data_IF_978597781326
#
_entry.id   IF_978597781326
#
_cell.length_a   1.000
_cell.length_b   1.000
_cell.length_c   1.000
_cell.angle_alpha   90.00
_cell.angle_beta   90.00
_cell.angle_gamma   90.00
#
_symmetry.space_group_name_H-M   'P 1'
#
loop_
_entity.id
_entity.type
_entity.pdbx_description
1 polymer ?
#
# COMPACT_ATOMS: atom_id res chain seq x y z
N UNK A 1 -10.71 -75.85 -39.98
CA UNK A 1 -11.08 -75.49 -41.21
C UNK A 1 -9.65 -76.38 -41.93
N UNK A 2 -10.70 -76.80 -43.31
CA UNK A 2 -9.61 -77.67 -44.02
C UNK A 2 -9.03 -76.90 -45.22
N UNK A 3 -7.99 -77.18 -45.20
CA UNK A 3 -7.41 -76.51 -46.62
C UNK A 3 -8.12 -76.93 -47.96
N UNK A 4 -8.22 -76.11 -49.11
CA UNK A 4 -9.27 -76.44 -50.26
C UNK A 4 -7.58 -77.39 -51.16
N UNK A 5 -8.81 -78.25 -51.81
CA UNK A 5 -7.68 -78.78 -52.69
C UNK A 5 -7.01 -78.29 -53.67
N UNK A 6 -5.94 -79.13 -54.06
CA UNK A 6 -5.17 -78.28 -54.87
C UNK A 6 -5.00 -78.39 -56.47
N UNK A 7 -5.73 -79.87 -56.85
CA UNK A 7 -6.36 -80.11 -58.24
C UNK A 7 -8.14 -80.47 -58.25
N UNK A 8 -8.51 -80.31 -59.31
CA UNK A 8 -10.01 -80.21 -59.31
C UNK A 8 -10.18 -81.83 -60.27
N UNK A 9 -11.54 -82.22 -59.65
CA UNK A 9 -12.16 -83.80 -60.16
C UNK A 9 -11.77 -83.88 -62.02
N UNK A 10 -11.64 -82.72 -62.65
CA UNK A 10 -11.78 -82.75 -64.13
C UNK A 10 -10.36 -82.67 -64.36
N UNK A 11 -9.41 -82.70 -63.75
CA UNK A 11 -7.81 -82.58 -64.20
C UNK A 11 -7.39 -83.99 -63.58
N UNK A 12 -8.12 -84.49 -62.66
CA UNK A 12 -7.71 -86.08 -62.23
C UNK A 12 -8.08 -87.27 -63.45
N UNK A 13 -9.38 -86.87 -64.31
CA UNK A 13 -10.40 -87.37 -65.35
C UNK A 13 -9.19 -87.33 -66.60
N UNK A 14 -8.73 -86.36 -67.13
CA UNK A 14 -7.80 -85.79 -67.93
C UNK A 14 -6.35 -86.86 -68.03
N UNK A 15 -5.91 -87.03 -67.07
CA UNK A 15 -4.48 -87.38 -66.27
C UNK A 15 -4.88 -88.70 -66.56
N UNK A 16 -6.14 -89.02 -65.83
CA UNK A 16 -6.50 -90.83 -65.83
C UNK A 16 -6.21 -91.36 -67.98
N UNK A 17 -7.00 -90.48 -68.20
CA UNK A 17 -7.49 -90.36 -69.91
C UNK A 17 -6.30 -90.82 -70.49
N UNK A 18 -5.27 -89.63 -70.20
CA UNK A 18 -3.86 -89.65 -70.86
C UNK A 18 -3.29 -90.40 -70.57
N UNK A 19 -3.26 -91.21 -69.43
CA UNK A 19 -2.32 -92.46 -69.40
C UNK A 19 -2.86 -93.93 -69.69
N UNK A 20 -4.29 -93.89 -69.52
CA UNK A 20 -4.63 -95.01 -70.01
C UNK A 20 -4.95 -94.79 -71.76
N UNK A 21 -4.70 -93.78 -72.30
CA UNK A 21 -4.61 -93.66 -73.99
C UNK A 21 -3.11 -94.03 -73.87
N UNK A 22 -2.12 -93.93 -73.22
CA UNK A 22 -1.16 -93.94 -73.82
C UNK A 22 -0.46 -95.90 -73.35
N UNK A 23 -1.38 -96.39 -72.67
CA UNK A 23 -1.64 -97.79 -72.36
C UNK A 23 -0.40 -98.26 -70.87
N UNK A 24 -0.79 -97.68 -70.40
CA UNK A 24 -0.19 -97.49 -68.86
C UNK A 24 -1.02 -97.94 -68.10
N UNK A 25 -0.83 -98.52 -66.96
CA UNK A 25 -0.99 -98.93 -65.43
C UNK A 25 -1.48 -97.62 -64.79
N UNK A 26 -2.95 -97.49 -64.18
CA UNK A 26 -3.24 -96.60 -63.58
C UNK A 26 -2.44 -96.25 -62.33
N UNK A 27 -1.48 -96.08 -61.89
CA UNK A 27 -1.04 -95.16 -60.32
C UNK A 27 -1.41 -94.13 -59.80
N UNK A 28 -1.18 -94.12 -58.43
CA UNK A 28 -1.53 -93.08 -58.00
C UNK A 28 -0.11 -91.95 -57.92
N UNK A 29 0.52 -92.62 -57.98
CA UNK A 29 1.96 -92.20 -57.95
C UNK A 29 2.15 -91.82 -59.01
N UNK A 30 1.75 -92.38 -60.23
CA UNK A 30 1.90 -91.59 -61.97
C UNK A 30 1.23 -90.68 -61.64
N UNK A 31 -0.21 -90.39 -61.26
CA UNK A 31 -1.00 -89.33 -61.44
C UNK A 31 -0.82 -88.03 -60.94
N UNK A 32 0.11 -88.43 -59.65
CA UNK A 32 0.71 -87.41 -58.75
C UNK A 32 1.76 -86.72 -59.31
N UNK A 33 2.75 -87.50 -60.22
CA UNK A 33 3.89 -87.29 -61.10
C UNK A 33 3.46 -86.45 -62.14
N UNK A 34 2.35 -86.24 -62.89
CA UNK A 34 1.81 -85.72 -63.47
C UNK A 34 1.25 -84.41 -63.21
N UNK A 35 0.30 -84.24 -62.37
CA UNK A 35 -0.09 -83.24 -61.50
C UNK A 35 0.85 -82.43 -60.59
N UNK A 36 1.78 -83.37 -60.32
CA UNK A 36 2.91 -82.15 -59.53
C UNK A 36 2.34 -81.47 -58.76
N UNK A 37 1.10 -82.00 -57.86
CA UNK A 37 0.73 -81.65 -56.72
C UNK A 37 -0.23 -81.88 -55.85
N UNK A 38 -0.63 -81.77 -54.81
CA UNK A 38 -1.64 -82.82 -53.77
C UNK A 38 -1.08 -84.29 -52.97
N UNK A 39 -1.71 -84.73 -51.86
CA UNK A 39 -1.29 -85.78 -51.19
C UNK A 39 -1.98 -86.92 -51.75
N UNK A 40 -1.28 -87.77 -51.98
CA UNK A 40 -1.18 -89.63 -52.40
C UNK A 40 -2.66 -89.51 -52.11
N UNK A 41 -2.75 -89.94 -50.87
CA UNK A 41 -3.92 -90.42 -50.01
C UNK A 41 -5.33 -89.95 -50.55
N UNK A 42 -5.09 -88.58 -50.56
CA UNK A 42 -6.04 -87.73 -51.49
C UNK A 42 -6.47 -88.20 -52.85
N UNK A 43 -5.71 -88.30 -53.18
CA UNK A 43 -5.73 -88.92 -54.80
C UNK A 43 -6.55 -90.01 -54.92
N UNK A 44 -5.80 -90.87 -53.83
CA UNK A 44 -6.85 -92.28 -54.56
C UNK A 44 -7.90 -92.57 -53.94
N UNK A 45 -8.06 -91.94 -52.73
CA UNK A 45 -9.70 -91.59 -52.58
C UNK A 45 -10.81 -91.13 -53.72
N UNK A 46 -10.21 -90.13 -54.28
CA UNK A 46 -11.12 -89.23 -55.24
C UNK A 46 -10.93 -89.93 -56.45
N UNK A 47 -9.63 -91.04 -56.93
CA UNK A 47 -9.83 -91.63 -57.85
C UNK A 47 -10.92 -93.10 -57.86
N UNK A 48 -10.79 -93.69 -56.53
CA UNK A 48 -11.66 -94.61 -56.41
C UNK A 48 -13.42 -94.13 -56.49
N UNK A 49 -13.43 -92.80 -55.82
CA UNK A 49 -14.77 -92.01 -56.01
C UNK A 49 -15.32 -91.96 -57.37
N UNK A 50 -14.23 -91.46 -58.46
CA UNK A 50 -14.82 -91.48 -59.40
C UNK A 50 -14.78 -92.68 -60.64
N UNK A 51 -14.05 -93.53 -60.06
CA UNK A 51 -14.06 -94.84 -60.48
C UNK A 51 -15.63 -95.45 -60.44
N UNK A 52 -16.24 -95.07 -59.25
CA UNK A 52 -17.44 -95.73 -57.83
C UNK A 52 -18.79 -95.11 -58.54
N UNK A 53 -18.53 -93.73 -59.35
CA UNK A 53 -19.60 -92.73 -59.95
C UNK A 53 -19.23 -92.61 -61.51
N UNK A 54 -18.62 -93.91 -62.08
CA UNK A 54 -18.49 -94.20 -63.28
C UNK A 54 -18.17 -93.13 -64.46
N UNK A 55 -17.24 -92.19 -63.67
CA UNK A 55 -17.03 -91.42 -65.01
C UNK A 55 -15.59 -91.40 -65.29
N UNK A 56 -14.72 -92.33 -64.88
CA UNK A 56 -13.58 -93.19 -65.49
C UNK A 56 -13.65 -94.47 -65.73
N UNK A 57 -14.53 -94.96 -66.72
CA UNK A 57 -14.24 -96.48 -67.13
C UNK A 57 -12.32 -96.93 -67.03
N UNK A 58 -12.02 -97.86 -66.04
CA UNK A 58 -10.94 -98.43 -65.98
C UNK A 58 -10.84 -99.87 -66.84
N UNK A 59 -12.13 -100.72 -67.44
CA UNK A 59 -12.16 -101.83 -68.09
C UNK A 59 -11.21 -101.93 -69.56
N UNK A 60 -9.46 -102.06 -69.10
CA UNK A 60 -9.43 -102.67 -70.23
C UNK A 60 -9.30 -104.06 -70.49
N UNK A 61 -9.79 -104.66 -71.49
CA UNK A 61 -9.63 -106.27 -72.06
C UNK A 61 -8.78 -106.58 -71.31
N UNK A 62 -8.49 -107.33 -70.61
CA UNK A 62 -7.65 -108.80 -70.45
C UNK A 62 -7.13 -109.05 -71.75
N UNK A 63 -6.18 -108.94 -72.48
CA UNK A 63 -5.11 -109.37 -73.42
C UNK A 63 -5.01 -110.58 -73.13
N UNK A 64 -4.72 -111.84 -72.34
CA UNK A 64 -3.87 -113.13 -72.71
C UNK A 64 -2.33 -112.90 -73.13
N UNK A 65 -1.98 -112.14 -72.58
CA UNK A 65 -0.49 -112.74 -72.93
C UNK A 65 0.17 -113.83 -72.05
N UNK A 66 -0.18 -114.98 -72.80
CA UNK A 66 0.27 -116.27 -72.95
C UNK A 66 1.53 -116.37 -71.74
N UNK A 67 0.94 -117.33 -70.74
CA UNK A 67 2.00 -118.37 -70.69
C UNK A 67 3.55 -118.43 -71.67
N UNK A 68 4.88 -118.04 -70.95
CA UNK A 68 6.22 -118.39 -71.71
C UNK A 68 6.42 -119.50 -70.71
N UNK A 69 6.07 -120.47 -70.62
CA UNK A 69 6.60 -121.68 -70.30
C UNK A 69 8.09 -121.71 -70.85
N UNK A 70 8.90 -121.70 -69.48
CA UNK A 70 10.73 -121.97 -69.68
C UNK A 70 10.49 -123.44 -70.74
N UNK A 71 10.50 -123.22 -72.01
CA UNK A 71 11.10 -123.92 -72.76
C UNK A 71 11.91 -124.56 -71.43
N UNK A 72 11.70 -126.12 -71.80
CA UNK A 72 12.37 -127.21 -71.15
C UNK A 72 13.84 -127.19 -72.45
N UNK A 73 14.61 -126.65 -72.35
CA UNK A 73 15.86 -126.83 -73.01
C UNK A 73 16.40 -127.78 -72.67
N UNK A 74 16.28 -128.45 -73.37
CA UNK A 74 16.88 -130.05 -73.06
C UNK A 74 18.39 -129.78 -72.63
N UNK A 75 19.01 -129.84 -71.57
CA UNK A 75 20.31 -129.77 -71.12
C UNK A 75 20.99 -130.89 -71.88
N UNK A 76 21.36 -130.45 -73.00
CA UNK A 76 22.65 -130.62 -73.50
C UNK A 76 23.78 -130.68 -72.72
N UNK A 77 24.47 -131.00 -71.81
CA UNK A 77 25.53 -130.61 -70.96
C UNK A 77 26.20 -130.17 -72.11
N UNK A 78 26.28 -128.90 -72.53
CA UNK A 78 27.32 -128.08 -73.61
C UNK A 78 29.27 -128.45 -73.17
N UNK A 79 29.22 -128.86 -74.12
CA UNK A 79 30.98 -129.22 -74.31
C UNK A 79 31.57 -128.59 -73.55
N UNK A 80 32.48 -129.48 -72.43
CA UNK A 80 33.27 -129.20 -71.19
C UNK A 80 33.77 -127.63 -71.34
N UNK A 81 34.29 -127.66 -72.33
CA UNK A 81 34.85 -126.29 -73.27
C UNK A 81 34.46 -125.38 -73.00
N UNK A 82 33.10 -125.11 -73.07
CA UNK A 82 31.98 -124.06 -73.52
C UNK A 82 31.34 -123.87 -71.94
N UNK A 83 31.29 -124.94 -71.13
CA UNK A 83 30.69 -124.84 -69.84
C UNK A 83 32.02 -123.82 -69.00
N UNK A 84 33.31 -124.32 -69.15
CA UNK A 84 34.13 -123.91 -68.56
C UNK A 84 34.39 -121.71 -69.12
N UNK A 85 33.90 -121.82 -70.47
CA UNK A 85 34.46 -120.43 -70.86
C UNK A 85 33.52 -119.72 -70.30
N UNK A 86 32.15 -120.34 -70.55
CA UNK A 86 30.41 -119.34 -69.43
C UNK A 86 30.74 -119.36 -68.02
N UNK A 87 31.26 -120.12 -67.47
CA UNK A 87 31.94 -120.27 -65.88
C UNK A 87 32.57 -119.04 -65.81
N UNK A 88 33.78 -119.16 -66.83
CA UNK A 88 34.71 -118.03 -66.71
C UNK A 88 34.27 -116.62 -67.05
N UNK A 89 33.64 -116.96 -68.08
CA UNK A 89 33.20 -115.03 -68.25
C UNK A 89 31.86 -114.48 -67.43
N UNK A 90 30.80 -115.55 -66.34
CA UNK A 90 30.23 -115.00 -65.41
C UNK A 90 30.79 -114.82 -64.43
N UNK A 91 32.06 -115.50 -63.88
CA UNK A 91 33.16 -115.32 -62.60
C UNK A 91 33.77 -114.23 -63.08
N UNK A 92 34.19 -113.26 -64.73
CA UNK A 92 34.26 -112.20 -64.46
C UNK A 92 33.79 -111.24 -64.49
N UNK A 93 32.12 -111.10 -65.12
CA UNK A 93 30.62 -110.41 -65.23
C UNK A 93 30.87 -110.44 -63.85
N UNK A 94 31.07 -111.47 -62.49
CA UNK A 94 30.98 -111.35 -61.12
C UNK A 94 32.30 -110.42 -60.65
N UNK A 95 33.15 -110.58 -60.61
CA UNK A 95 34.52 -109.49 -60.50
C UNK A 95 34.11 -108.36 -60.87
N UNK A 96 33.78 -107.88 -61.87
CA UNK A 96 33.39 -106.37 -62.89
C UNK A 96 31.99 -106.03 -61.81
N UNK A 97 30.90 -106.51 -61.69
CA UNK A 97 29.64 -106.41 -60.35
C UNK A 97 30.27 -105.88 -58.95
N UNK A 98 31.39 -107.03 -58.77
CA UNK A 98 31.76 -106.91 -57.38
C UNK A 98 32.81 -105.62 -57.33
N UNK A 99 33.32 -105.19 -58.27
CA UNK A 99 34.14 -104.22 -58.35
C UNK A 99 33.69 -102.37 -58.29
N UNK A 100 32.26 -102.92 -59.44
CA UNK A 100 31.24 -101.82 -59.40
C UNK A 100 30.94 -101.51 -58.15
N UNK A 101 29.85 -102.34 -57.54
CA UNK A 101 29.11 -102.61 -56.28
C UNK A 101 30.34 -101.54 -55.42
N UNK A 102 31.63 -102.05 -55.39
CA UNK A 102 32.41 -101.72 -53.88
C UNK A 102 33.07 -100.35 -54.59
N UNK A 103 33.14 -99.44 -55.77
CA UNK A 103 33.35 -98.36 -56.15
C UNK A 103 32.34 -97.33 -55.56
N UNK A 104 31.21 -98.20 -56.14
CA UNK A 104 30.21 -96.96 -55.64
C UNK A 104 29.33 -97.06 -54.50
N UNK A 105 29.67 -98.07 -53.28
CA UNK A 105 30.03 -97.70 -51.88
C UNK A 105 30.85 -96.62 -51.20
N UNK A 106 31.96 -97.04 -51.71
CA UNK A 106 33.05 -96.21 -51.35
C UNK A 106 32.57 -94.86 -52.41
N UNK A 107 32.29 -94.34 -53.07
CA UNK A 107 31.67 -92.92 -53.25
C UNK A 107 30.72 -92.32 -52.90
N UNK A 108 29.63 -93.42 -52.61
CA UNK A 108 28.29 -93.17 -51.70
C UNK A 108 29.00 -92.62 -49.98
N UNK A 109 29.16 -93.51 -49.92
CA UNK A 109 30.64 -93.39 -48.43
C UNK A 109 31.07 -91.85 -48.35
N UNK A 110 32.16 -91.82 -48.95
CA UNK A 110 32.59 -90.24 -49.35
C UNK A 110 31.42 -89.31 -49.44
N UNK A 111 30.65 -89.66 -50.50
CA UNK A 111 29.71 -88.54 -50.89
C UNK A 111 29.03 -88.11 -49.28
N UNK A 112 28.68 -88.92 -48.42
CA UNK A 112 27.81 -88.66 -47.09
C UNK A 112 28.58 -87.97 -46.08
N UNK A 113 29.73 -88.42 -46.00
CA UNK A 113 30.85 -88.17 -45.31
C UNK A 113 30.84 -86.28 -45.45
N UNK A 114 31.60 -86.16 -46.79
CA UNK A 114 31.88 -84.95 -47.21
C UNK A 114 30.52 -83.97 -47.12
N UNK A 115 29.15 -84.12 -47.06
CA UNK A 115 27.97 -83.41 -47.35
C UNK A 115 27.57 -83.53 -45.32
N UNK A 116 27.98 -84.33 -44.54
CA UNK A 116 28.28 -84.05 -43.29
C UNK A 116 28.73 -83.24 -42.84
N UNK A 117 30.16 -83.26 -42.59
CA UNK A 117 30.94 -82.51 -42.72
C UNK A 117 30.82 -80.79 -42.77
N UNK A 118 30.45 -80.51 -44.36
CA UNK A 118 29.57 -79.55 -44.82
C UNK A 118 28.82 -79.02 -43.77
N UNK A 119 27.93 -80.16 -43.91
CA UNK A 119 26.68 -79.73 -42.74
C UNK A 119 27.49 -78.72 -41.37
N UNK A 120 28.03 -79.77 -40.56
CA UNK A 120 28.85 -79.82 -39.43
C UNK A 120 29.31 -77.85 -39.21
N UNK A 121 30.52 -77.64 -40.87
CA UNK A 121 31.09 -76.85 -40.38
C UNK A 121 29.94 -75.73 -41.11
N UNK A 122 29.00 -75.54 -41.91
CA UNK A 122 27.79 -74.65 -41.77
C UNK A 122 27.33 -74.65 -40.67
N UNK A 123 27.61 -75.71 -39.39
CA UNK A 123 26.15 -75.59 -38.38
C UNK A 123 27.20 -74.65 -37.20
N UNK A 124 28.77 -74.94 -37.13
CA UNK A 124 29.69 -73.98 -36.55
C UNK A 124 29.60 -72.94 -36.59
N UNK A 125 29.97 -72.38 -38.03
CA UNK A 125 30.11 -71.11 -38.64
C UNK A 125 28.66 -70.41 -37.78
N UNK A 126 27.69 -71.05 -38.30
CA UNK A 126 26.49 -70.04 -38.10
C UNK A 126 26.11 -70.09 -36.12
N UNK A 127 26.68 -71.06 -35.52
CA UNK A 127 26.80 -70.79 -34.25
C UNK A 127 27.71 -70.44 -33.69
N UNK A 128 28.94 -70.13 -33.95
CA UNK A 128 30.00 -68.78 -34.42
C UNK A 128 29.44 -67.59 -34.39
N UNK A 129 28.74 -67.37 -35.40
CA UNK A 129 27.63 -65.96 -35.64
C UNK A 129 26.86 -65.37 -34.30
N UNK A 130 25.93 -66.57 -34.37
CA UNK A 130 25.15 -66.19 -33.41
C UNK A 130 25.59 -65.86 -32.20
N UNK A 131 26.80 -66.89 -31.55
CA UNK A 131 27.62 -66.44 -30.07
C UNK A 131 28.16 -64.97 -30.52
N UNK A 132 28.85 -64.63 -31.53
CA UNK A 132 29.84 -63.12 -31.45
C UNK A 132 28.39 -61.80 -31.18
N UNK A 133 27.04 -62.56 -32.04
CA UNK A 133 26.60 -61.19 -32.47
C UNK A 133 25.75 -61.26 -31.15
N UNK A 134 25.33 -61.90 -29.98
CA UNK A 134 24.83 -62.24 -28.72
C UNK A 134 26.03 -61.39 -27.52
N UNK A 135 27.24 -61.81 -28.04
CA UNK A 135 28.15 -60.98 -26.93
C UNK A 135 28.11 -59.62 -27.03
N UNK A 136 28.17 -59.14 -28.85
CA UNK A 136 27.51 -57.62 -29.42
C UNK A 136 26.58 -57.09 -28.52
N UNK A 137 25.52 -57.88 -28.46
CA UNK A 137 24.38 -57.17 -27.71
C UNK A 137 24.44 -57.20 -26.24
N UNK A 138 25.22 -57.60 -25.97
CA UNK A 138 25.10 -57.68 -24.53
C UNK A 138 25.83 -57.35 -24.01
N UNK A 139 27.57 -56.77 -24.51
CA UNK A 139 28.17 -55.62 -24.52
C UNK A 139 27.26 -54.05 -24.81
N UNK A 140 26.40 -54.43 -25.82
CA UNK A 140 25.77 -53.11 -25.82
C UNK A 140 24.74 -52.46 -24.68
N UNK A 141 24.17 -53.51 -24.33
CA UNK A 141 23.50 -53.76 -23.16
C UNK A 141 23.89 -53.32 -22.21
N UNK A 142 25.11 -53.73 -21.42
CA UNK A 142 25.83 -53.23 -20.75
C UNK A 142 25.97 -51.83 -20.91
N UNK A 143 26.50 -51.43 -21.63
CA UNK A 143 27.06 -50.11 -21.93
C UNK A 143 26.17 -48.87 -21.37
N UNK A 144 24.88 -49.21 -22.86
CA UNK A 144 23.70 -48.94 -22.29
C UNK A 144 23.20 -48.56 -20.97
N UNK A 145 23.27 -49.54 -20.20
CA UNK A 145 22.70 -49.43 -19.18
C UNK A 145 23.85 -48.74 -17.95
N UNK A 146 24.98 -48.56 -18.18
CA UNK A 146 26.08 -47.73 -16.99
C UNK A 146 25.38 -46.86 -17.76
N UNK A 147 25.28 -46.27 -18.55
CA UNK A 147 24.76 -44.83 -19.40
C UNK A 147 23.61 -44.38 -18.40
N UNK A 148 22.70 -44.95 -18.59
CA UNK A 148 21.05 -44.98 -17.77
C UNK A 148 21.63 -44.79 -16.29
N UNK A 149 22.63 -45.03 -15.59
CA UNK A 149 22.76 -45.40 -14.37
C UNK A 149 23.50 -43.87 -13.93
N UNK A 150 24.12 -43.46 -15.05
CA UNK A 150 24.97 -42.39 -14.61
C UNK A 150 23.88 -40.81 -15.04
N UNK A 151 23.11 -41.03 -15.81
CA UNK A 151 21.92 -39.88 -16.19
C UNK A 151 20.83 -39.71 -14.96
N UNK A 152 20.86 -41.30 -14.18
CA UNK A 152 19.80 -41.54 -13.35
C UNK A 152 20.47 -40.42 -12.45
N UNK A 153 21.37 -40.88 -11.80
CA UNK A 153 22.26 -40.23 -10.73
C UNK A 153 22.32 -38.20 -11.29
N UNK A 154 22.74 -38.09 -11.96
CA UNK A 154 22.62 -36.79 -12.72
C UNK A 154 21.75 -36.33 -12.43
N UNK A 155 20.21 -36.74 -12.64
CA UNK A 155 18.70 -36.54 -12.82
C UNK A 155 18.49 -35.91 -11.38
N UNK A 156 18.74 -36.97 -10.42
CA UNK A 156 18.60 -37.12 -8.86
C UNK A 156 19.32 -35.82 -8.29
N UNK A 157 20.49 -35.59 -8.57
CA UNK A 157 21.32 -34.45 -8.24
C UNK A 157 20.54 -32.79 -8.61
N UNK A 158 19.99 -32.92 -10.01
CA UNK A 158 19.55 -31.76 -10.54
C UNK A 158 18.02 -31.58 -9.64
N UNK A 159 17.43 -32.48 -9.30
CA UNK A 159 16.39 -32.58 -8.85
C UNK A 159 16.48 -32.30 -7.22
N UNK A 160 17.23 -32.32 -6.52
CA UNK A 160 17.54 -32.11 -5.23
C UNK A 160 18.22 -30.29 -5.38
N UNK A 161 18.73 -30.61 -6.03
CA UNK A 161 19.18 -28.65 -5.85
C UNK A 161 18.15 -27.72 -6.93
N UNK A 162 16.78 -28.56 -7.58
CA UNK A 162 15.59 -27.60 -7.28
C UNK A 162 14.72 -27.33 -6.47
N UNK A 163 15.04 -28.51 -5.98
CA UNK A 163 13.79 -28.39 -4.33
C UNK A 163 14.70 -27.30 -3.43
N UNK A 164 16.12 -27.37 -3.73
CA UNK A 164 17.01 -26.56 -2.94
C UNK A 164 16.59 -25.09 -3.19
N UNK A 165 17.02 -24.60 -4.45
CA UNK A 165 16.81 -23.70 -5.03
C UNK A 165 15.18 -23.19 -5.04
N UNK A 166 13.76 -23.91 -4.92
CA UNK A 166 12.39 -23.92 -4.41
C UNK A 166 12.44 -23.07 -3.04
N UNK A 167 13.29 -23.89 -2.11
CA UNK A 167 13.15 -23.63 -1.12
C UNK A 167 14.00 -21.95 -0.42
N UNK A 168 14.79 -22.09 -1.07
CA UNK A 168 15.44 -20.39 -0.80
C UNK A 168 14.69 -19.31 -1.26
N UNK A 169 14.17 -19.86 -2.85
CA UNK A 169 13.52 -18.49 -3.42
C UNK A 169 12.23 -18.56 -2.44
N UNK A 170 11.37 -19.44 -1.70
CA UNK A 170 10.03 -19.13 -0.99
C UNK A 170 10.39 -18.56 0.24
N UNK A 171 11.90 -18.73 0.65
CA UNK A 171 12.43 -18.03 1.74
C UNK A 171 12.37 -16.37 1.72
N UNK A 172 13.22 -16.19 0.53
CA UNK A 172 13.50 -15.06 0.08
C UNK A 172 12.14 -14.02 0.01
N UNK A 173 11.04 -14.64 -1.13
CA UNK A 173 9.99 -14.08 -0.87
C UNK A 173 8.93 -13.98 0.79
N UNK A 174 8.99 -14.72 1.58
CA UNK A 174 8.44 -14.70 3.08
C UNK A 174 9.39 -13.31 3.48
N UNK A 175 11.06 -13.54 3.51
CA UNK A 175 11.64 -12.10 3.82
C UNK A 175 11.05 -10.60 3.18
N UNK A 176 10.70 -11.07 1.91
CA UNK A 176 10.29 -9.61 0.97
C UNK A 176 8.57 -9.59 1.34
N UNK A 177 8.33 -10.30 1.91
CA UNK A 177 6.65 -9.60 1.96
C UNK A 177 6.79 -9.29 3.61
N UNK A 178 7.89 -9.83 4.42
CA UNK A 178 7.82 -8.42 5.68
C UNK A 178 8.61 -7.77 5.81
N UNK A 179 9.65 -7.42 4.86
CA UNK A 179 9.88 -5.99 4.36
C UNK A 179 9.05 -5.12 3.90
N UNK A 180 8.27 -5.89 2.84
CA UNK A 180 6.76 -4.97 2.60
C UNK A 180 5.96 -4.45 3.40
N UNK A 181 5.93 -5.15 4.45
CA UNK A 181 5.05 -5.16 5.87
C UNK A 181 5.21 -3.74 6.40
N UNK A 182 6.80 -4.19 6.91
CA UNK A 182 7.39 -3.20 7.92
C UNK A 182 7.54 -1.73 7.27
N UNK A 183 8.05 -1.53 5.40
CA UNK A 183 7.83 -0.58 5.11
C UNK A 183 6.67 0.19 4.89
N UNK A 184 5.45 -0.49 4.94
CA UNK A 184 4.43 0.17 4.62
C UNK A 184 4.03 0.90 6.29
N UNK A 185 3.87 -0.02 7.59
CA UNK A 185 4.20 0.53 8.73
C UNK A 185 4.87 1.59 9.19
N UNK A 186 6.10 1.58 8.51
CA UNK A 186 6.89 3.28 8.51
C UNK A 186 6.31 4.05 7.85
N UNK A 187 5.41 3.71 6.55
CA UNK A 187 5.38 4.46 5.63
C UNK A 187 4.24 5.20 6.34
N UNK A 188 3.14 4.48 7.27
CA UNK A 188 2.25 5.43 8.05
C UNK A 188 2.51 5.56 9.01
N UNK A 189 3.65 5.24 9.55
CA UNK A 189 4.48 6.36 11.06
C UNK A 189 4.59 7.16 10.23
N UNK A 190 5.47 7.55 9.39
CA UNK A 190 5.44 8.93 8.78
C UNK A 190 4.83 9.68 8.10
N UNK A 191 3.49 9.19 7.35
CA UNK A 191 2.61 9.77 7.66
C UNK A 191 1.86 10.68 8.41
N UNK A 192 1.82 10.20 10.14
CA UNK A 192 1.21 10.30 11.05
C UNK A 192 2.03 11.50 11.52
N UNK A 193 3.18 11.54 11.79
CA UNK A 193 4.39 12.09 12.15
C UNK A 193 4.39 13.05 10.72
N UNK A 194 3.89 13.14 10.06
CA UNK A 194 4.16 14.45 9.10
C UNK A 194 2.63 15.52 9.57
N UNK A 195 1.71 14.42 9.70
CA UNK A 195 -0.13 15.74 10.11
C UNK A 195 0.09 15.98 11.49
N UNK A 196 0.47 15.17 12.63
CA UNK A 196 1.10 16.03 13.68
C UNK A 196 2.10 17.32 13.45
N UNK A 197 3.42 17.07 12.81
CA UNK A 197 3.77 18.45 12.41
C UNK A 197 2.97 19.53 11.49
N UNK A 198 2.37 19.47 11.03
CA UNK A 198 1.78 20.60 10.10
C UNK A 198 0.83 20.77 10.99
N UNK A 199 -0.16 19.87 12.05
CA UNK A 199 -1.15 20.51 12.94
C UNK A 199 0.19 21.17 14.07
N UNK A 200 1.00 21.35 14.86
CA UNK A 200 2.01 22.13 15.72
C UNK A 200 2.37 23.46 14.84
N UNK A 201 2.67 23.07 13.24
CA UNK A 201 3.40 24.50 12.27
C UNK A 201 1.79 25.16 12.46
N UNK A 202 0.48 24.83 12.28
CA UNK A 202 -0.56 25.85 12.29
C UNK A 202 -0.85 26.61 13.61
N UNK A 203 -0.85 25.48 15.12
CA UNK A 203 -0.99 26.02 16.34
C UNK A 203 0.01 27.13 16.68
N UNK A 204 1.40 27.05 16.02
CA UNK A 204 2.81 27.82 16.12
C UNK A 204 1.92 28.99 15.74
N UNK A 205 1.52 29.29 13.84
CA UNK A 205 1.22 30.07 13.82
C UNK A 205 0.15 30.71 14.55
N UNK A 206 -0.73 29.93 14.59
CA UNK A 206 -2.16 30.96 15.54
C UNK A 206 -1.73 31.69 16.90
N UNK A 207 -0.23 30.97 18.02
CA UNK A 207 0.09 31.56 19.08
C UNK A 207 0.88 32.95 18.61
N UNK A 208 1.77 32.83 17.28
CA UNK A 208 2.07 33.80 16.81
C UNK A 208 1.35 34.84 16.36
N UNK A 209 0.28 34.80 16.07
CA UNK A 209 -1.22 35.93 15.66
C UNK A 209 -1.53 36.32 16.84
N UNK A 210 -1.88 35.73 18.01
CA UNK A 210 -1.75 35.86 19.29
C UNK A 210 -0.96 37.27 20.05
N UNK A 211 0.45 36.30 20.50
CA UNK A 211 0.99 37.33 20.60
C UNK A 211 1.23 38.68 20.10
N UNK A 212 1.37 38.97 18.36
CA UNK A 212 1.53 40.03 18.12
C UNK A 212 0.14 40.79 18.11
N UNK A 213 -1.28 39.94 18.43
CA UNK A 213 -2.29 41.18 18.83
C UNK A 213 -1.90 41.68 20.63
N UNK A 214 -1.45 41.05 21.18
CA UNK A 214 -0.88 41.19 22.24
C UNK A 214 -0.03 42.37 22.57
N UNK A 215 1.11 41.85 21.93
CA UNK A 215 2.37 43.05 21.80
C UNK A 215 1.33 44.41 21.15
N UNK A 216 0.70 44.61 20.13
CA UNK A 216 0.09 45.58 19.95
C UNK A 216 -0.83 46.27 20.50
N UNK A 217 -1.58 45.65 21.73
CA UNK A 217 -2.70 46.15 22.61
C UNK A 217 -1.82 46.78 23.71
N UNK A 218 -0.55 45.80 24.23
CA UNK A 218 0.43 46.21 25.19
C UNK A 218 0.88 47.73 25.01
N UNK A 219 1.50 47.81 23.62
CA UNK A 219 1.81 49.46 22.89
C UNK A 219 1.10 50.34 22.81
N UNK A 220 -0.28 49.96 22.88
CA UNK A 220 -1.34 50.94 23.15
C UNK A 220 -1.68 51.45 24.25
N UNK A 221 -1.68 50.45 25.12
CA UNK A 221 -1.83 50.40 26.52
C UNK A 221 -0.72 51.38 27.31
N UNK A 222 0.24 51.30 26.68
CA UNK A 222 1.54 52.20 27.05
C UNK A 222 1.52 53.75 26.14
N UNK A 223 0.99 53.91 25.73
CA UNK A 223 0.79 55.16 24.89
C UNK A 223 0.00 55.70 25.85
N UNK A 224 -1.82 54.70 26.05
CA UNK A 224 -2.48 55.79 26.90
C UNK A 224 -2.32 55.88 28.38
N UNK A 225 -1.39 55.33 28.94
CA UNK A 225 -1.06 55.43 29.86
C UNK A 225 -0.10 56.85 30.19
N UNK A 226 0.70 56.78 29.30
CA UNK A 226 1.86 57.87 29.28
C UNK A 226 1.13 59.41 29.11
N UNK A 227 -0.12 59.28 28.07
CA UNK A 227 -1.03 60.54 27.89
C UNK A 227 -1.92 60.66 28.89
N UNK A 228 -2.58 59.83 29.71
CA UNK A 228 -2.85 60.06 31.47
C UNK A 228 -2.04 60.59 32.04
N UNK A 229 -0.74 59.85 32.30
CA UNK A 229 0.30 60.61 32.95
C UNK A 229 0.34 61.67 32.78
N UNK A 230 0.43 62.35 31.51
CA UNK A 230 0.44 63.73 30.78
C UNK A 230 -0.30 64.94 31.83
N UNK A 231 -1.50 63.99 31.05
CA UNK A 231 -2.77 64.69 31.65
C UNK A 231 -3.08 64.83 33.21
N UNK A 232 -2.26 63.92 33.73
CA UNK A 232 -2.28 64.34 35.65
C UNK A 232 -1.29 65.22 35.96
N UNK A 233 -0.48 65.50 35.36
CA UNK A 233 1.22 66.28 35.70
C UNK A 233 0.56 67.78 35.15
N UNK A 234 -0.32 68.06 34.12
CA UNK A 234 -0.90 69.38 33.65
C UNK A 234 -2.16 69.86 34.74
N UNK A 235 -2.79 68.37 35.04
CA UNK A 235 -4.20 68.84 36.50
C UNK A 235 -3.03 69.35 37.89
N UNK A 236 -1.99 68.64 37.65
CA UNK A 236 -1.21 69.20 39.20
C UNK A 236 -0.79 70.61 38.81
N UNK A 237 -0.25 70.62 37.90
CA UNK A 237 0.20 72.61 37.30
C UNK A 237 -0.73 73.19 37.68
N UNK A 238 -2.00 73.45 37.49
CA UNK A 238 -3.31 73.74 37.57
C UNK A 238 -3.64 73.81 38.66
N UNK A 239 -3.13 72.89 39.27
CA UNK A 239 -4.22 72.94 40.61
C UNK A 239 -2.79 74.03 41.77
N UNK A 240 -1.58 73.46 41.38
CA UNK A 240 -0.37 74.35 41.88
C UNK A 240 -0.57 75.81 41.64
N UNK A 241 -0.99 76.48 40.66
CA UNK A 241 -1.28 77.79 39.92
C UNK A 241 -2.65 78.55 40.55
N UNK A 242 -3.46 77.10 41.00
CA UNK A 242 -4.96 78.09 41.41
C UNK A 242 -4.43 78.40 43.23
N UNK A 243 -3.70 77.17 43.76
CA UNK A 243 -3.31 77.10 45.26
C UNK A 243 -2.58 78.67 45.36
N UNK A 244 -1.74 78.99 44.26
CA UNK A 244 -1.03 80.29 44.58
C UNK A 244 -2.09 81.09 44.39
N UNK A 245 -3.14 81.49 43.56
CA UNK A 245 -3.99 82.82 43.28
C UNK A 245 -4.91 82.55 44.76
N UNK A 246 -4.96 81.53 45.50
CA UNK A 246 -5.80 81.50 46.53
C UNK A 246 -4.85 82.16 47.55
N UNK A 247 -3.76 81.95 47.49
CA UNK A 247 -2.73 82.21 48.78
C UNK A 247 -2.59 83.86 48.12
N UNK A 248 -2.59 84.02 47.23
CA UNK A 248 -2.28 85.46 46.58
C UNK A 248 -3.47 86.49 47.63
N UNK A 249 -4.98 86.10 47.01
CA UNK A 249 -6.03 86.65 47.50
C UNK A 249 -6.63 86.34 49.02
N UNK A 250 -6.18 85.39 49.72
CA UNK A 250 -6.20 85.23 51.27
C UNK A 250 -5.23 86.42 51.70
N UNK A 251 -4.17 86.62 51.03
CA UNK A 251 -3.35 87.53 51.70
C UNK A 251 -4.06 89.15 51.39
N UNK A 252 -4.36 89.47 50.26
CA UNK A 252 -5.05 91.08 50.07
C UNK A 252 -5.99 90.66 50.88
N UNK A 253 -6.99 89.63 51.08
CA UNK A 253 -8.70 89.42 52.22
C UNK A 253 -8.06 90.55 53.41
N UNK A 254 -6.69 89.84 54.07
CA UNK A 254 -6.29 90.36 55.01
C UNK A 254 -6.03 91.39 55.54
N UNK A 255 -5.10 92.02 54.31
CA UNK A 255 -4.76 93.48 53.85
C UNK A 255 -5.98 94.37 54.06
N UNK A 256 -6.87 93.79 53.52
CA UNK A 256 -7.67 94.85 53.40
C UNK A 256 -8.80 94.80 54.75
N UNK A 257 -8.95 93.70 55.63
CA UNK A 257 -9.33 93.30 56.81
C UNK A 257 -8.78 94.12 58.06
N UNK A 258 -7.94 93.75 57.73
CA UNK A 258 -6.72 95.07 58.61
C UNK A 258 -6.79 96.49 58.05
N UNK A 259 -6.78 97.27 56.89
CA UNK A 259 -7.64 98.58 56.93
C UNK A 259 -8.67 98.46 57.21
N UNK A 260 -9.90 97.84 57.31
CA UNK A 260 -11.28 97.83 57.68
C UNK A 260 -11.22 98.11 58.60
N UNK A 261 -10.14 97.44 59.92
CA UNK A 261 -10.41 97.31 61.45
C UNK A 261 -9.52 98.85 61.80
N UNK A 262 -8.51 99.45 61.04
CA UNK A 262 -8.14 100.70 61.19
C UNK A 262 -9.02 101.55 60.86
N UNK A 263 -9.85 101.93 59.50
CA UNK A 263 -10.81 102.69 59.67
C UNK A 263 -11.70 102.76 60.18
N UNK A 264 -12.69 101.37 60.89
CA UNK A 264 -13.39 100.94 61.62
C UNK A 264 -12.94 101.77 63.27
N UNK A 265 -11.48 101.60 63.94
CA UNK A 265 -10.88 101.84 64.91
C UNK A 265 -11.00 103.60 65.21
N UNK A 266 -10.87 104.08 63.35
CA UNK A 266 -10.40 105.69 63.42
C UNK A 266 -11.65 105.90 63.50
N UNK A 267 -12.82 105.71 63.21
CA UNK A 267 -14.46 106.02 62.83
C UNK A 267 -14.83 106.01 64.65
N UNK A 268 -14.53 104.97 65.22
CA UNK A 268 -15.02 104.72 66.50
C UNK A 268 -14.33 105.94 67.55
N UNK A 269 -13.05 106.49 66.96
CA UNK A 269 -12.55 107.50 67.95
C UNK A 269 -12.54 109.21 67.66
N UNK A 270 -13.32 108.90 66.31
CA UNK A 270 -13.85 110.36 65.18
C UNK A 270 -15.79 109.98 66.08
N UNK A 271 -16.04 108.94 66.16
CA UNK A 271 -17.66 109.06 67.13
C UNK A 271 -17.54 109.30 68.49
N UNK A 272 -16.47 109.14 69.32
CA UNK A 272 -15.85 109.57 70.49
C UNK A 272 -15.71 110.96 71.00
N UNK A 273 -15.16 111.87 69.91
CA UNK A 273 -15.30 113.11 69.23
C UNK A 273 -16.10 113.94 69.26
N UNK A 274 -16.69 113.06 68.27
CA UNK A 274 -18.28 113.99 68.25
C UNK A 274 -19.48 114.00 69.29
N UNK A 275 -19.22 112.37 69.86
CA UNK A 275 -19.70 112.29 71.16
C UNK A 275 -19.67 113.44 72.66
N UNK A 276 -18.03 113.79 72.54
CA UNK A 276 -17.71 114.78 73.36
C UNK A 276 -17.90 115.97 72.88
N UNK A 277 -17.87 116.70 72.00
CA UNK A 277 -18.39 118.30 70.90
C UNK A 277 -20.08 118.34 71.16
N UNK A 278 -20.70 117.10 71.28
CA UNK A 278 -22.08 117.02 71.51
C UNK A 278 -22.48 117.37 72.98
N UNK A 279 -21.65 117.14 73.75
CA UNK A 279 -21.29 117.33 75.39
C UNK A 279 -21.42 118.30 75.88
N UNK A 280 -20.25 119.03 75.33
CA UNK A 280 -19.82 120.81 75.33
C UNK A 280 -20.80 121.13 74.77
N UNK A 281 -21.28 120.89 73.50
CA UNK A 281 -22.26 121.66 72.83
C UNK A 281 -23.66 121.72 74.09
N UNK A 282 -23.80 120.82 74.69
CA UNK A 282 -25.20 120.57 75.21
C UNK A 282 -24.57 121.36 76.79
N UNK A 283 -23.80 121.26 77.07
CA UNK A 283 -23.15 122.53 78.33
C UNK A 283 -22.83 123.98 78.28
N UNK A 284 -22.45 124.34 76.94
CA UNK A 284 -22.53 125.66 75.87
C UNK A 284 -24.21 126.06 76.19
N UNK A 285 -24.83 125.26 75.45
CA UNK A 285 -26.04 125.38 75.72
C UNK A 285 -27.19 125.86 76.97
N UNK A 286 -26.97 124.94 77.86
CA UNK A 286 -27.05 125.50 78.82
C UNK A 286 -26.70 126.33 80.20
N UNK A 287 -25.55 127.04 79.80
CA UNK A 287 -24.62 127.94 79.97
C UNK A 287 -25.05 128.73 79.51
N UNK A 288 -24.96 129.19 78.39
CA UNK A 288 -26.14 130.20 77.48
C UNK A 288 -27.49 130.80 77.61
N UNK A 289 -28.24 129.68 78.77
CA UNK A 289 -29.67 129.73 79.27
C UNK A 289 -29.44 130.14 80.71
N UNK A 290 -28.68 129.74 81.59
CA UNK A 290 -27.83 130.64 82.38
C UNK A 290 -27.77 132.04 82.82
N UNK A 291 -26.95 132.41 81.88
CA UNK A 291 -26.88 133.61 80.98
C UNK A 291 -27.78 134.86 80.60
N UNK A 292 -28.71 134.28 79.98
CA UNK A 292 -29.76 134.63 79.14
C UNK A 292 -30.93 135.00 80.53
N UNK A 293 -30.72 133.75 81.64
CA UNK A 293 -31.51 134.29 82.86
C UNK A 293 -31.12 135.54 83.94
N UNK A 294 -29.68 135.22 83.79
CA UNK A 294 -28.98 136.12 84.64
C UNK A 294 -29.45 137.62 84.14
N UNK A 295 -29.15 137.81 82.83
CA UNK A 295 -29.25 139.01 82.00
C UNK A 295 -30.56 139.25 82.14
N UNK A 296 -31.78 138.63 82.09
CA UNK A 296 -33.49 138.91 82.62
C UNK A 296 -32.87 139.10 84.16
N UNK A 297 -32.39 138.26 84.73
CA UNK A 297 -32.39 139.47 86.08
C UNK A 297 -31.55 140.51 86.68
N UNK A 298 -31.11 140.87 85.96
CA UNK A 298 -30.21 142.23 85.59
C UNK A 298 -30.96 143.43 85.25
N UNK A 299 -31.78 142.89 84.07
CA UNK A 299 -33.04 143.74 83.43
C UNK A 299 -34.22 143.91 84.63
N UNK A 300 -34.60 143.28 85.54
CA UNK A 300 -35.52 143.16 86.12
C UNK A 300 -35.03 144.17 87.75
N UNK A 301 -33.88 144.45 87.71
CA UNK A 301 -33.23 145.44 88.59
C UNK A 301 -33.28 146.89 87.86
N UNK A 302 -32.78 147.10 86.85
CA UNK A 302 -32.74 147.90 86.27
C UNK A 302 -34.17 149.03 85.88
N UNK A 303 -35.00 147.76 85.92
CA UNK A 303 -36.75 148.44 85.89
C UNK A 303 -36.91 148.92 87.69
N UNK A 304 -36.97 148.16 88.55
CA UNK A 304 -37.14 148.33 90.07
C UNK A 304 -36.31 149.55 90.13
N UNK A 305 -34.67 149.89 89.51
CA UNK A 305 -34.31 151.55 90.13
C UNK A 305 -34.70 152.82 89.37
N UNK A 306 -35.27 152.73 87.88
CA UNK A 306 -36.03 153.35 87.18
C UNK A 306 -37.07 153.65 88.23
N UNK A 307 -37.96 152.74 88.90
CA UNK A 307 -39.57 153.15 89.38
C UNK A 307 -39.12 154.02 90.61
N UNK A 308 -37.76 153.40 91.14
CA UNK A 308 -37.24 154.32 92.90
C UNK A 308 -36.68 155.81 92.15
N UNK A 309 -36.26 156.11 90.80
CA UNK A 309 -35.99 157.43 90.74
C UNK A 309 -37.23 158.43 90.24
N UNK A 310 -37.90 158.15 89.22
CA UNK A 310 -39.21 158.42 89.54
C UNK A 310 -40.10 159.30 90.73
N UNK A 311 -40.23 158.18 91.83
CA UNK A 311 -40.58 158.54 92.92
C UNK A 311 -39.50 159.48 93.85
N UNK A 312 -38.76 159.96 93.49
CA UNK A 312 -37.63 160.94 94.01
C UNK A 312 -37.69 162.43 93.78
N UNK A 313 -38.04 162.11 91.91
CA UNK A 313 -38.13 163.39 90.95
C UNK A 313 -39.41 164.35 91.30
N UNK A 314 -40.65 163.17 91.58
CA UNK A 314 -41.98 163.62 92.03
C UNK A 314 -41.89 164.31 93.62
N UNK A 315 -41.05 164.17 94.52
CA UNK A 315 -41.32 164.54 96.21
C UNK A 315 -40.48 165.75 95.80
N UNK A 316 -39.60 166.03 94.81
CA UNK A 316 -39.08 167.42 95.07
C UNK A 316 -39.61 168.50 94.44
N UNK A 317 -40.42 168.16 93.26
CA UNK A 317 -41.64 169.37 93.17
C UNK A 317 -42.26 169.73 93.97
N UNK A 318 -43.10 169.12 94.54
CA UNK A 318 -44.05 169.54 95.54
C UNK A 318 -43.34 170.38 96.97
N UNK A 319 -41.65 170.53 97.09
CA UNK A 319 -41.35 171.20 98.16
C UNK A 319 -40.80 172.51 97.36
N UNK A 320 -41.15 172.89 96.33
CA UNK A 320 -41.18 174.16 95.81
C UNK A 320 -42.18 174.91 95.68
N UNK A 321 -43.65 174.59 95.41
CA UNK A 321 -44.49 174.88 95.45
C UNK A 321 -45.22 175.99 96.90
N UNK A 322 -44.79 175.45 97.89
CA UNK A 322 -44.99 176.06 99.24
C UNK A 322 -44.41 177.25 99.53
N UNK A 323 -43.31 177.53 98.95
CA UNK A 323 -42.32 178.71 99.06
C UNK A 323 -42.96 179.74 98.87
N UNK A 324 -43.46 179.93 97.14
CA UNK A 324 -43.21 181.61 96.85
C UNK A 324 -44.96 182.12 96.85
N UNK A 325 -45.81 181.58 97.83
CA UNK A 325 -46.99 181.86 97.76
C UNK A 325 -47.51 183.22 98.76
N UNK A 326 -47.21 183.41 100.10
CA UNK A 326 -47.38 184.68 100.78
C UNK A 326 -46.42 185.49 101.15
N UNK A 327 -45.47 186.12 100.55
CA UNK A 327 -44.65 187.01 101.16
C UNK A 327 -45.30 188.11 100.62
N UNK A 328 -47.11 188.30 100.35
CA UNK A 328 -47.39 189.37 99.39
C UNK A 328 -48.57 189.97 100.52
N UNK A 329 -48.43 190.67 101.83
CA UNK A 329 -49.32 191.33 102.32
C UNK A 329 -48.57 191.94 103.61
N UNK A 330 -47.82 192.75 103.42
CA UNK A 330 -47.11 193.62 104.30
C UNK A 330 -46.16 194.75 103.51
N UNK A 331 -47.42 195.41 102.44
CA UNK A 331 -47.28 196.80 102.02
C UNK A 331 -48.78 197.38 101.91
N UNK A 332 -49.34 198.34 102.34
CA UNK A 332 -49.75 199.20 102.39
C UNK A 332 -50.76 199.40 103.78
N UNK A 333 -50.80 200.76 104.14
CA UNK A 333 -51.71 201.58 104.93
C UNK A 333 -52.81 200.48 106.06
#
# INVERSE_FOLDING_TARGET
>A
MARPKSYTDQDLIQIVQEILSQGDEISTWRIKEQLGRGKLSTIKRDLERLIDSGEIDTARKEQNTAITENPVIASYELPIEVQNLLAQSEQDICKIIQRITTSLNCQVHQHYENLMNARIHEFDTKTDLAIKAQTMAENTCAEMEERLLKQIELNESLEEKIEHLDELLMESRLQQSDLIKTNNQLTNSLKHTTEKLDSHQETINELKASLAKIEKGFAAQAVQLDYSRNEAKSYELKLSEQIECHEQTVQKMNEVLAELKSTQSALEKSDVFLQKLQSEHQELSVNNKLLENSLRQSQETITDLNTRNQKLEQQLSQRGEKSDSLNKALSEQ
#
